data_IF_146368888208
#
_entry.id   IF_146368888208
#
_cell.length_a   1.000
_cell.length_b   1.000
_cell.length_c   1.000
_cell.angle_alpha   90.00
_cell.angle_beta   90.00
_cell.angle_gamma   90.00
#
_symmetry.space_group_name_H-M   'P 1'
#
loop_
_entity.id
_entity.type
_entity.pdbx_description
1 polymer ?
#
# COMPACT_ATOMS: atom_id res chain seq x y z
N UNK A 1 34.86 -46.25 49.08
CA UNK A 1 33.90 -44.68 49.14
C UNK A 1 33.54 -44.32 47.43
N UNK A 2 32.79 -44.91 47.34
CA UNK A 2 32.36 -45.03 45.11
C UNK A 2 31.55 -43.30 45.16
N UNK A 3 32.46 -42.33 45.16
CA UNK A 3 31.73 -41.11 44.36
C UNK A 3 31.07 -41.20 42.89
N UNK A 4 29.53 -40.96 43.22
CA UNK A 4 28.80 -41.12 41.76
C UNK A 4 28.49 -39.75 41.30
N UNK A 5 29.44 -39.74 40.01
CA UNK A 5 29.45 -38.30 39.50
C UNK A 5 27.77 -38.30 38.69
N UNK A 6 26.75 -37.21 38.95
CA UNK A 6 25.14 -37.02 38.43
C UNK A 6 25.77 -36.52 37.37
N UNK A 7 25.58 -37.07 36.41
CA UNK A 7 25.64 -35.78 35.58
C UNK A 7 24.60 -35.42 34.60
N UNK A 8 24.32 -34.36 34.98
CA UNK A 8 23.49 -33.26 34.31
C UNK A 8 23.28 -32.80 33.26
N UNK A 9 22.51 -33.05 31.98
CA UNK A 9 22.64 -32.75 31.36
C UNK A 9 21.70 -31.58 31.07
N UNK A 10 22.05 -31.03 30.49
CA UNK A 10 20.98 -29.63 30.30
C UNK A 10 20.81 -29.70 28.60
N UNK A 11 19.41 -29.90 28.58
CA UNK A 11 18.52 -30.10 27.27
C UNK A 11 18.34 -28.87 26.94
N UNK A 12 19.19 -27.74 26.23
CA UNK A 12 18.63 -26.38 25.74
C UNK A 12 17.59 -26.97 24.40
N UNK A 13 16.39 -26.61 25.55
CA UNK A 13 15.03 -26.43 23.97
C UNK A 13 15.44 -25.13 23.13
N UNK A 14 15.82 -24.76 21.77
CA UNK A 14 15.85 -24.00 21.04
C UNK A 14 14.50 -23.92 20.95
N UNK A 15 13.52 -22.96 21.52
CA UNK A 15 12.85 -22.39 20.45
C UNK A 15 12.91 -21.55 19.23
N UNK A 16 12.81 -22.11 18.34
CA UNK A 16 12.67 -21.45 17.01
C UNK A 16 11.35 -21.30 16.84
N UNK A 17 11.46 -19.36 17.66
CA UNK A 17 10.32 -18.97 17.32
C UNK A 17 10.07 -19.40 15.18
N UNK A 18 9.45 -19.38 14.76
CA UNK A 18 8.91 -19.18 13.64
C UNK A 18 8.37 -17.51 13.61
N UNK A 19 9.37 -17.01 12.77
CA UNK A 19 8.97 -15.56 12.40
C UNK A 19 7.87 -15.60 11.64
N UNK A 20 6.73 -15.24 12.04
CA UNK A 20 5.57 -15.21 11.12
C UNK A 20 5.82 -14.51 9.92
N UNK A 21 5.36 -14.45 8.95
CA UNK A 21 6.10 -13.79 8.01
C UNK A 21 5.19 -11.99 7.64
N UNK A 22 5.56 -10.81 7.91
CA UNK A 22 4.82 -9.58 8.15
C UNK A 22 3.68 -9.62 6.63
N UNK A 23 2.61 -8.86 6.91
CA UNK A 23 1.96 -8.02 6.16
C UNK A 23 2.01 -6.78 5.41
N UNK A 24 2.25 -6.80 4.42
CA UNK A 24 1.37 -6.08 3.55
C UNK A 24 0.15 -5.46 2.95
N UNK A 25 -0.31 -4.52 3.76
CA UNK A 25 -1.56 -4.49 2.81
C UNK A 25 -1.85 -3.07 1.83
N UNK A 26 -2.57 -3.77 0.57
CA UNK A 26 -2.15 -2.81 -0.17
C UNK A 26 -4.11 -2.43 -0.12
N UNK A 27 -4.65 -1.20 0.42
CA UNK A 27 -5.91 -0.43 0.26
C UNK A 27 -6.18 0.33 -0.57
N UNK A 28 -6.48 0.17 -1.67
CA UNK A 28 -6.49 1.13 -3.05
C UNK A 28 -7.51 0.28 -3.90
N UNK A 29 -7.59 1.26 -4.94
CA UNK A 29 -8.42 1.21 -6.33
C UNK A 29 -8.09 0.25 -6.90
N UNK A 30 -8.82 0.63 -8.37
CA UNK A 30 -8.02 0.17 -9.85
C UNK A 30 -6.62 0.01 -10.04
N UNK A 31 -5.87 0.82 -10.15
CA UNK A 31 -4.75 1.19 -10.16
C UNK A 31 -3.81 -0.63 -9.88
N UNK A 32 -4.43 -0.76 -8.37
CA UNK A 32 -3.69 -1.66 -7.48
C UNK A 32 -4.58 -3.29 -7.87
N UNK A 33 -6.13 -2.57 -8.50
CA UNK A 33 -6.72 -4.17 -8.71
C UNK A 33 -6.73 -4.84 -10.03
N UNK A 34 -5.26 -4.49 -10.86
CA UNK A 34 -5.35 -5.00 -12.05
C UNK A 34 -6.45 -4.93 -13.27
N UNK A 35 -6.84 -3.60 -13.29
CA UNK A 35 -8.48 -3.63 -14.06
C UNK A 35 -7.59 -3.64 -15.60
N UNK A 36 -8.64 -4.30 -16.22
CA UNK A 36 -8.14 -4.42 -17.80
C UNK A 36 -6.88 -5.25 -18.16
N UNK A 37 -5.81 -5.91 -17.04
CA UNK A 37 -5.08 -6.71 -17.07
C UNK A 37 -5.15 -7.96 -16.39
N UNK A 38 -4.39 -8.91 -16.80
CA UNK A 38 -3.89 -9.76 -16.15
C UNK A 38 -3.70 -9.92 -14.37
N UNK A 39 -3.40 -10.52 -13.31
CA UNK A 39 -3.49 -9.99 -12.08
C UNK A 39 -2.04 -10.19 -11.85
N UNK A 40 -1.34 -11.58 -12.15
CA UNK A 40 0.02 -11.81 -12.23
C UNK A 40 0.67 -10.71 -12.95
N UNK A 41 0.60 -9.88 -13.69
CA UNK A 41 0.87 -8.55 -14.21
C UNK A 41 0.93 -7.31 -13.66
N UNK A 42 -0.37 -7.38 -12.56
CA UNK A 42 -0.10 -5.89 -11.98
C UNK A 42 0.81 -5.75 -11.25
N UNK A 43 0.89 -4.19 -10.95
CA UNK A 43 2.11 -3.62 -9.86
C UNK A 43 2.41 -4.52 -8.69
N UNK A 44 1.23 -5.06 -8.17
CA UNK A 44 0.97 -5.36 -6.81
C UNK A 44 1.76 -7.27 -6.90
N UNK A 45 1.77 -7.80 -7.83
CA UNK A 45 2.23 -9.28 -8.02
C UNK A 45 3.58 -9.08 -8.69
N UNK A 46 3.73 -8.13 -9.09
CA UNK A 46 5.63 -7.98 -9.15
C UNK A 46 5.87 -7.54 -7.86
N UNK A 47 5.35 -6.57 -6.74
CA UNK A 47 5.82 -6.52 -5.18
C UNK A 47 6.09 -7.43 -4.86
N UNK A 48 5.03 -8.61 -4.57
CA UNK A 48 5.38 -10.16 -4.23
C UNK A 48 6.47 -10.72 -4.53
N UNK A 49 6.73 -10.44 -6.20
CA UNK A 49 8.01 -11.22 -6.39
C UNK A 49 9.40 -11.01 -6.33
N UNK A 50 9.37 -9.16 -6.21
CA UNK A 50 10.25 -8.41 -5.81
C UNK A 50 10.86 -8.84 -4.23
N UNK A 51 9.95 -8.57 -3.73
CA UNK A 51 10.03 -9.00 -2.14
C UNK A 51 10.48 -10.29 -2.12
N UNK A 52 10.13 -11.63 -2.61
CA UNK A 52 10.51 -12.65 -2.34
C UNK A 52 12.57 -12.57 -2.90
N UNK A 53 12.43 -12.27 -4.17
CA UNK A 53 13.49 -11.88 -5.04
C UNK A 53 14.77 -11.29 -3.87
N UNK A 54 14.16 -10.69 -3.03
CA UNK A 54 15.12 -9.53 -2.72
C UNK A 54 15.27 -10.01 -1.70
N UNK A 55 14.73 -11.34 -0.77
CA UNK A 55 14.78 -12.10 0.44
C UNK A 55 13.99 -11.29 1.53
N UNK A 56 13.18 -10.72 1.24
CA UNK A 56 12.17 -10.04 2.34
C UNK A 56 11.12 -10.90 2.93
N UNK A 57 10.57 -11.44 4.19
CA UNK A 57 9.65 -12.49 4.64
C UNK A 57 8.64 -11.41 4.78
N UNK A 58 7.88 -10.99 3.46
CA UNK A 58 6.40 -10.26 4.00
C UNK A 58 5.29 -11.39 2.96
N UNK A 59 4.53 -11.15 3.24
CA UNK A 59 3.32 -11.66 1.96
C UNK A 59 2.43 -10.05 2.21
N UNK A 60 2.17 -9.84 0.45
CA UNK A 60 1.45 -8.63 0.40
C UNK A 60 -0.06 -9.58 0.04
N UNK A 61 -0.81 -8.98 0.81
CA UNK A 61 -2.24 -9.00 1.07
C UNK A 61 -3.00 -7.72 -0.32
N UNK A 62 -3.44 -8.08 -1.21
CA UNK A 62 -4.31 -7.29 -2.10
C UNK A 62 -5.81 -7.10 -1.79
N UNK A 63 -6.15 -5.74 -1.00
CA UNK A 63 -7.84 -5.37 -0.72
C UNK A 63 -8.08 -4.51 -1.88
N UNK A 64 -7.98 -4.33 -2.66
CA UNK A 64 -7.98 -3.19 -3.55
C UNK A 64 -9.40 -3.50 -4.53
N UNK A 65 -10.26 -2.57 -4.66
CA UNK A 65 -11.68 -2.70 -5.37
C UNK A 65 -11.60 -1.47 -6.80
N UNK A 66 -11.84 -2.19 -7.82
CA UNK A 66 -11.53 -1.08 -8.86
C UNK A 66 -13.27 -0.43 -8.76
N UNK A 67 -13.32 1.06 -8.99
CA UNK A 67 -13.86 1.89 -8.58
C UNK A 67 -14.38 2.62 -6.96
N UNK A 68 -13.59 1.82 -6.09
CA UNK A 68 -13.40 2.11 -4.62
C UNK A 68 -13.15 3.95 -4.31
N UNK A 69 -13.46 4.00 -3.75
CA UNK A 69 -13.62 5.42 -3.05
C UNK A 69 -13.03 5.39 -1.45
N UNK A 70 -12.64 6.94 -1.27
CA UNK A 70 -12.23 6.99 0.21
C UNK A 70 -12.89 6.44 1.44
N UNK A 71 -14.45 6.41 1.22
CA UNK A 71 -15.91 6.23 1.89
C UNK A 71 -15.84 4.82 1.62
N UNK A 72 -16.00 4.09 0.39
CA UNK A 72 -15.62 2.67 0.59
C UNK A 72 -14.66 1.95 1.08
N UNK A 73 -13.41 2.42 0.93
CA UNK A 73 -12.65 1.48 1.55
C UNK A 73 -12.43 2.16 2.87
N UNK A 74 -13.17 3.17 3.88
CA UNK A 74 -13.22 3.37 5.25
C UNK A 74 -14.36 2.34 5.79
N UNK A 75 -15.59 2.11 5.06
CA UNK A 75 -17.02 1.57 5.50
C UNK A 75 -15.93 -0.15 5.37
N UNK A 76 -14.93 -0.40 4.99
CA UNK A 76 -14.81 -2.20 4.69
C UNK A 76 -13.38 -2.44 5.56
N UNK A 77 -12.59 -1.21 6.05
CA UNK A 77 -11.38 -1.38 6.72
C UNK A 77 -11.47 -2.34 7.91
N UNK A 78 -12.37 -2.30 9.20
CA UNK A 78 -12.56 -2.28 10.07
C UNK A 78 -13.02 -4.26 10.01
N UNK A 79 -13.50 -4.56 8.82
CA UNK A 79 -14.01 -6.19 8.38
C UNK A 79 -12.11 -6.58 8.08
N UNK A 80 -11.29 -5.71 7.17
CA UNK A 80 -10.30 -5.68 6.83
C UNK A 80 -9.44 -6.40 7.79
N UNK A 81 -9.37 -5.74 9.06
CA UNK A 81 -8.45 -5.33 10.19
C UNK A 81 -8.77 -6.56 11.04
N UNK A 82 -9.98 -7.14 11.34
CA UNK A 82 -10.36 -7.98 12.09
C UNK A 82 -9.87 -9.37 11.97
N UNK A 83 -9.37 -9.60 10.49
CA UNK A 83 -8.87 -10.60 9.91
C UNK A 83 -7.23 -10.88 9.56
N UNK A 84 -6.30 -9.43 9.71
CA UNK A 84 -4.92 -9.49 9.72
C UNK A 84 -4.57 -8.12 10.59
N UNK A 85 -3.43 -8.75 10.63
CA UNK A 85 -2.34 -7.43 11.34
C UNK A 85 -1.50 -6.81 10.21
N UNK A 86 -1.77 -5.93 9.46
CA UNK A 86 -0.84 -5.37 8.43
C UNK A 86 0.56 -4.95 9.08
N UNK A 87 1.78 -5.06 9.08
CA UNK A 87 3.17 -4.37 9.38
C UNK A 87 2.99 -3.11 8.99
N UNK A 88 2.96 -3.09 7.56
CA UNK A 88 2.62 -1.95 6.63
C UNK A 88 1.39 -1.74 5.88
N UNK A 89 0.91 -1.02 5.51
CA UNK A 89 0.08 -0.65 4.78
C UNK A 89 0.23 0.53 3.43
N UNK A 90 0.09 -0.28 2.32
CA UNK A 90 -0.08 1.34 0.90
C UNK A 90 -1.04 1.28 0.98
N UNK A 91 -1.55 2.53 1.10
CA UNK A 91 -2.66 3.69 0.83
C UNK A 91 -2.57 4.30 -0.04
N UNK A 92 -3.61 4.12 -1.66
CA UNK A 92 -3.71 4.18 -2.43
C UNK A 92 -4.90 4.67 -3.58
N UNK A 93 -5.91 5.93 -2.33
CA UNK A 93 -7.13 5.88 -2.70
C UNK A 93 -7.47 7.48 -2.92
N UNK A 94 -8.08 7.79 -3.60
CA UNK A 94 -9.10 9.02 -3.67
C UNK A 94 -8.72 9.47 -5.42
N UNK A 95 -8.50 8.58 -6.02
CA UNK A 95 -8.66 8.82 -7.65
C UNK A 95 -10.01 8.96 -8.13
N UNK A 96 -11.06 7.91 -7.85
CA UNK A 96 -12.54 7.76 -7.84
C UNK A 96 -12.98 8.97 -7.36
N UNK A 97 -12.91 9.29 -6.10
CA UNK A 97 -13.06 10.49 -5.42
C UNK A 97 -12.94 12.01 -6.53
N UNK A 98 -12.00 12.41 -6.63
CA UNK A 98 -11.53 13.30 -7.31
C UNK A 98 -11.96 13.01 -9.23
N UNK A 99 -12.11 11.95 -10.02
CA UNK A 99 -12.43 11.76 -11.23
C UNK A 99 -14.12 11.87 -11.20
N UNK A 100 -14.75 12.04 -9.80
CA UNK A 100 -16.56 12.38 -9.89
C UNK A 100 -16.56 13.59 -9.12
N UNK A 101 -15.46 14.44 -8.64
CA UNK A 101 -15.42 15.60 -8.38
C UNK A 101 -16.36 15.36 -6.66
N UNK A 102 -16.05 14.88 -6.25
CA UNK A 102 -16.54 14.85 -4.82
C UNK A 102 -16.15 16.07 -4.12
N UNK A 103 -16.63 16.34 -2.64
CA UNK A 103 -16.02 17.38 -1.49
C UNK A 103 -14.44 17.00 -1.27
N UNK A 104 -13.88 17.91 -1.51
CA UNK A 104 -12.24 17.69 -0.86
C UNK A 104 -12.45 17.42 0.76
N UNK A 105 -13.27 18.31 1.31
CA UNK A 105 -13.39 18.14 2.77
C UNK A 105 -13.43 16.45 2.98
N UNK A 106 -14.64 15.90 2.39
CA UNK A 106 -15.56 14.42 2.48
C UNK A 106 -13.69 13.85 1.91
N UNK A 107 -13.36 13.70 1.43
CA UNK A 107 -11.69 13.00 0.70
C UNK A 107 -11.21 12.61 1.98
N UNK A 108 -10.59 14.32 1.82
CA UNK A 108 -9.88 14.43 3.22
C UNK A 108 -10.54 13.63 4.70
N UNK A 109 -11.21 13.93 5.29
CA UNK A 109 -12.12 13.42 6.20
C UNK A 109 -11.79 11.69 6.19
N UNK A 110 -12.36 11.20 5.28
CA UNK A 110 -12.35 9.91 4.89
C UNK A 110 -10.98 9.52 5.07
N UNK A 111 -9.61 9.37 4.39
CA UNK A 111 -8.36 9.01 4.31
C UNK A 111 -7.87 9.66 5.82
N UNK A 112 -8.29 10.43 6.49
CA UNK A 112 -8.27 10.66 7.82
C UNK A 112 -8.19 9.47 8.61
N UNK A 113 -9.89 9.71 7.92
CA UNK A 113 -10.18 8.24 9.19
C UNK A 113 -9.73 6.77 8.54
N UNK A 114 -9.23 6.40 7.45
CA UNK A 114 -8.68 5.20 7.28
C UNK A 114 -7.00 5.67 7.85
N UNK A 115 -6.65 6.64 7.99
CA UNK A 115 -4.87 6.84 8.14
C UNK A 115 -4.68 6.48 9.85
N UNK A 116 -5.65 7.19 10.43
CA UNK A 116 -6.11 7.11 12.10
C UNK A 116 -6.26 5.42 12.65
N UNK A 117 -7.28 4.52 11.89
CA UNK A 117 -7.34 3.55 12.30
C UNK A 117 -6.26 2.72 12.02
N UNK A 118 -5.86 2.61 10.88
CA UNK A 118 -4.29 1.78 10.48
C UNK A 118 -3.48 1.80 11.49
N UNK A 119 -3.15 3.30 12.15
CA UNK A 119 -1.87 3.64 13.32
C UNK A 119 -2.55 3.04 14.48
N UNK A 120 -3.72 3.02 14.85
CA UNK A 120 -4.17 2.68 16.21
C UNK A 120 -4.03 1.25 16.36
N UNK A 121 -4.05 0.33 14.76
CA UNK A 121 -3.66 -0.68 15.17
C UNK A 121 -2.35 -1.13 14.55
N UNK A 122 -1.49 -0.04 15.02
CA UNK A 122 -0.07 -0.05 14.80
C UNK A 122 0.75 -0.47 13.46
N UNK A 123 -0.05 -0.05 12.28
CA UNK A 123 0.27 -0.28 10.81
C UNK A 123 1.28 0.91 10.57
N UNK A 124 2.32 0.68 9.98
CA UNK A 124 2.88 1.62 9.34
C UNK A 124 2.10 1.59 8.06
N UNK A 125 1.98 3.02 8.18
CA UNK A 125 1.35 3.61 7.00
C UNK A 125 1.99 4.32 5.50
N UNK A 126 2.00 3.98 4.58
CA UNK A 126 2.86 4.20 3.29
C UNK A 126 2.12 4.91 1.92
N UNK A 127 1.85 6.32 2.23
CA UNK A 127 0.40 7.17 1.92
C UNK A 127 0.93 7.01 0.36
N UNK A 128 0.38 7.08 -0.57
CA UNK A 128 0.66 7.40 -2.29
C UNK A 128 -0.22 8.12 -2.58
N UNK A 129 0.18 9.09 -3.23
CA UNK A 129 -0.51 10.40 -3.59
C UNK A 129 -1.38 10.25 -4.93
N UNK A 130 -2.23 10.88 -5.41
CA UNK A 130 -3.27 10.38 -6.47
C UNK A 130 -2.96 11.97 -7.10
N UNK A 131 -2.94 12.26 -8.83
CA UNK A 131 -3.15 13.56 -9.39
C UNK A 131 -4.18 13.04 -10.48
N UNK A 132 -5.20 14.14 -10.75
CA UNK A 132 -6.25 14.01 -11.82
C UNK A 132 -5.88 14.61 -12.63
N UNK A 133 -5.96 14.36 -13.50
CA UNK A 133 -6.49 15.12 -14.85
C UNK A 133 -6.37 16.66 -14.90
N UNK A 134 -6.18 17.39 -16.19
CA UNK A 134 -5.86 18.57 -15.59
C UNK A 134 -7.58 19.77 -16.22
N UNK A 135 -8.23 18.90 -16.63
CA UNK A 135 -9.90 19.30 -17.15
C UNK A 135 -10.80 19.71 -15.75
N UNK A 136 -10.54 19.67 -14.31
CA UNK A 136 -11.49 19.58 -13.22
C UNK A 136 -10.66 20.70 -12.96
N UNK A 137 -10.11 21.27 -13.07
CA UNK A 137 -9.53 22.94 -12.84
C UNK A 137 -8.77 23.13 -12.07
N UNK A 138 -7.48 24.43 -11.88
CA UNK A 138 -6.56 24.10 -11.17
C UNK A 138 -6.73 24.48 -9.57
N UNK A 139 -7.98 25.12 -9.30
CA UNK A 139 -8.13 25.49 -7.82
C UNK A 139 -8.79 24.13 -7.19
N UNK A 140 -9.65 23.02 -7.88
CA UNK A 140 -10.02 21.65 -7.31
C UNK A 140 -8.77 21.03 -7.56
N UNK A 141 -8.03 20.95 -8.41
CA UNK A 141 -6.85 19.86 -8.14
C UNK A 141 -6.00 20.31 -7.37
N UNK A 142 -5.40 21.40 -7.40
CA UNK A 142 -4.21 22.21 -5.70
C UNK A 142 -4.90 21.17 -4.72
N UNK A 143 -6.24 21.49 -4.02
CA UNK A 143 -6.93 21.21 -3.16
C UNK A 143 -6.57 19.61 -2.80
N UNK A 144 -7.57 19.16 -4.11
CA UNK A 144 -7.29 17.33 -3.96
C UNK A 144 -5.67 17.01 -3.75
N UNK A 145 -4.60 17.39 -4.50
CA UNK A 145 -3.03 17.04 -4.20
C UNK A 145 -2.83 17.37 -3.19
N UNK A 146 -3.13 18.41 -2.24
CA UNK A 146 -2.85 19.17 -1.12
C UNK A 146 -2.85 18.54 -0.26
N UNK A 147 -4.39 17.30 0.42
CA UNK A 147 -5.22 16.40 1.16
C UNK A 147 -3.94 15.48 1.40
N UNK A 148 -2.97 15.33 0.16
CA UNK A 148 -2.01 14.11 0.67
C UNK A 148 -1.14 14.47 1.57
N UNK A 149 -0.15 15.76 1.13
CA UNK A 149 1.41 16.51 1.71
C UNK A 149 0.10 16.88 3.62
N UNK A 150 -0.84 17.43 3.54
CA UNK A 150 -1.73 17.69 4.79
C UNK A 150 -1.79 16.44 5.70
N UNK A 151 -1.99 15.79 5.31
CA UNK A 151 -2.76 14.28 6.15
C UNK A 151 -0.82 13.64 5.95
N UNK A 152 0.07 13.65 5.77
CA UNK A 152 0.86 13.05 5.52
C UNK A 152 2.00 13.62 6.67
N UNK A 153 2.02 15.52 6.88
CA UNK A 153 2.54 16.13 7.82
C UNK A 153 1.33 15.80 9.32
N UNK A 154 0.21 15.76 9.47
CA UNK A 154 -0.47 15.66 10.34
C UNK A 154 -0.16 14.53 11.12
N UNK A 155 -0.04 13.05 10.36
CA UNK A 155 0.24 12.12 10.94
C UNK A 155 1.58 11.25 11.40
N UNK A 156 2.67 12.22 10.91
CA UNK A 156 4.08 12.05 10.59
C UNK A 156 4.23 10.47 10.17
N UNK A 157 3.48 10.14 9.03
CA UNK A 157 3.57 9.34 7.82
C UNK A 157 4.26 9.51 6.64
N UNK A 158 4.55 8.50 6.17
CA UNK A 158 5.79 8.33 4.59
C UNK A 158 4.85 8.71 3.54
N UNK A 159 5.16 9.85 3.11
CA UNK A 159 4.50 10.02 1.50
C UNK A 159 5.11 9.86 0.14
N UNK A 160 4.46 8.89 -0.34
CA UNK A 160 5.40 8.40 -1.86
C UNK A 160 4.95 9.14 -2.79
N UNK A 161 5.91 8.81 -3.67
CA UNK A 161 5.83 9.45 -4.96
C UNK A 161 4.37 8.86 -6.09
N UNK A 162 4.01 9.83 -6.84
CA UNK A 162 2.66 9.44 -7.48
C UNK A 162 2.78 8.39 -8.38
N UNK A 163 2.74 7.32 -8.50
CA UNK A 163 2.81 6.12 -8.91
C UNK A 163 2.62 5.99 -10.34
N UNK A 164 1.97 6.77 -10.90
CA UNK A 164 1.95 6.79 -12.42
C UNK A 164 3.07 8.41 -12.68
N UNK A 165 4.01 8.57 -12.35
CA UNK A 165 4.80 9.56 -12.78
C UNK A 165 5.42 9.42 -14.16
N UNK A 166 5.54 9.93 -15.19
CA UNK A 166 6.28 9.28 -16.31
C UNK A 166 5.80 8.23 -17.04
N UNK A 167 4.25 7.93 -16.84
CA UNK A 167 3.40 6.90 -17.16
C UNK A 167 2.04 7.65 -17.74
N UNK A 168 1.55 8.58 -16.72
CA UNK A 168 0.12 9.07 -17.32
C UNK A 168 0.23 10.16 -18.40
N UNK A 169 1.19 10.32 -18.78
CA UNK A 169 1.29 11.05 -20.02
C UNK A 169 1.57 10.30 -20.94
N UNK A 170 2.28 9.58 -21.31
CA UNK A 170 2.65 8.50 -22.22
C UNK A 170 1.71 7.47 -22.87
N UNK A 171 0.38 7.98 -23.77
CA UNK A 171 -0.34 6.97 -24.28
C UNK A 171 -0.13 5.42 -24.79
N UNK A 172 0.80 5.05 -24.58
CA UNK A 172 1.54 3.99 -24.72
C UNK A 172 1.71 2.92 -23.86
N UNK A 173 1.23 3.80 -22.64
CA UNK A 173 1.75 2.73 -21.53
C UNK A 173 0.63 3.02 -20.49
N UNK A 174 -0.84 4.01 -21.28
CA UNK A 174 -2.12 3.90 -20.64
C UNK A 174 -3.33 3.03 -21.99
N UNK A 175 -4.47 2.40 -21.38
CA UNK A 175 -5.35 1.69 -21.58
C UNK A 175 -6.05 2.94 -22.30
N UNK A 176 -7.23 2.26 -23.54
CA UNK A 176 -8.09 3.27 -24.25
C UNK A 176 -8.75 4.61 -23.30
N UNK A 177 -8.93 3.89 -22.38
CA UNK A 177 -9.88 4.80 -21.07
C UNK A 177 -8.87 6.26 -21.00
N UNK A 178 -7.34 5.89 -20.98
CA UNK A 178 -6.74 6.97 -20.63
C UNK A 178 -6.46 7.07 -19.09
N UNK A 179 -7.05 6.38 -18.50
CA UNK A 179 -7.25 6.04 -17.19
C UNK A 179 -6.10 5.40 -16.53
N UNK A 180 -6.54 4.13 -16.68
CA UNK A 180 -5.78 2.98 -16.52
C UNK A 180 -4.43 2.35 -16.90
N UNK A 181 -3.41 2.35 -16.46
CA UNK A 181 -1.92 1.95 -17.54
C UNK A 181 -2.05 0.62 -17.82
N UNK A 182 -1.57 0.15 -18.76
CA UNK A 182 -1.72 -1.39 -19.34
C UNK A 182 -0.44 -1.83 -18.54
N UNK A 183 -0.14 -3.37 -19.11
CA UNK A 183 0.39 -4.35 -18.56
C UNK A 183 2.01 -3.84 -18.54
N UNK A 184 2.49 -2.99 -19.64
CA UNK A 184 4.27 -2.95 -19.63
C UNK A 184 4.38 -1.45 -19.01
N UNK A 185 3.28 -0.85 -18.33
CA UNK A 185 3.39 0.47 -17.33
C UNK A 185 3.17 -0.37 -15.97
N UNK A 186 3.47 -1.63 -15.48
CA UNK A 186 2.98 -1.80 -13.91
C UNK A 186 4.76 -1.86 -13.44
N UNK A 187 5.42 -2.53 -14.19
CA UNK A 187 7.17 -2.89 -13.18
C UNK A 187 7.42 -1.15 -13.57
N UNK A 188 7.45 -0.42 -13.96
CA UNK A 188 7.51 1.34 -14.20
C UNK A 188 6.70 1.85 -12.78
N UNK A 189 5.29 1.81 -12.15
CA UNK A 189 4.43 1.84 -11.42
C UNK A 189 5.39 1.14 -10.15
N UNK A 190 5.88 0.08 -9.95
CA UNK A 190 6.57 -0.41 -8.81
C UNK A 190 7.89 0.17 -8.13
N UNK A 191 8.55 0.63 -9.88
CA UNK A 191 9.96 1.43 -9.43
C UNK A 191 9.78 2.75 -9.15
N UNK A 192 8.31 3.06 -9.12
CA UNK A 192 8.36 4.31 -9.01
C UNK A 192 8.22 4.96 -7.51
N UNK A 193 7.40 3.93 -6.89
CA UNK A 193 7.15 3.80 -5.41
C UNK A 193 8.63 2.54 -4.84
N UNK A 194 8.95 2.42 -5.04
CA UNK A 194 10.08 1.49 -4.55
C UNK A 194 11.05 1.97 -3.62
N UNK A 195 11.60 3.23 -4.48
CA UNK A 195 12.77 3.97 -3.53
C UNK A 195 11.90 4.62 -2.23
N UNK A 196 10.80 4.68 -1.80
CA UNK A 196 10.10 5.20 -1.05
C UNK A 196 10.00 4.05 0.38
N UNK A 197 9.24 3.20 -0.59
CA UNK A 197 8.78 1.73 0.48
C UNK A 197 9.78 1.13 0.70
N UNK A 198 10.54 1.12 0.09
CA UNK A 198 12.01 -0.59 0.44
C UNK A 198 12.84 0.17 2.00
N UNK A 199 12.49 1.54 2.61
CA UNK A 199 13.34 1.60 3.67
C UNK A 199 12.54 1.22 4.74
N UNK A 200 11.08 0.96 4.64
CA UNK A 200 10.46 0.63 5.81
C UNK A 200 10.53 -0.94 5.75
N UNK A 201 11.19 -1.75 5.12
CA UNK A 201 10.85 -3.12 4.89
C UNK A 201 12.29 -3.91 5.76
N UNK A 202 12.24 -4.62 6.66
CA UNK A 202 12.90 -5.39 7.37
C UNK A 202 13.48 -6.82 6.59
N UNK A 203 14.58 -6.90 6.73
CA UNK A 203 15.53 -8.04 6.47
C UNK A 203 15.57 -8.82 7.64
N UNK A 204 15.18 -9.96 7.43
CA UNK A 204 15.39 -11.27 8.56
C UNK A 204 16.74 -11.23 9.09
#
# INVERSE_FOLDING_TARGET
MVRKFILVILFILSFHANAQDKTILILADSLSASYGIAIDQGWVSLLQKRLNEQGYSYNVFNASISGDTTHGALSRLDMILEEMDPEITILELGGNDGLRGLPIDEIKSNLDGIISKLILEESQVFLVPIIIPPNYGKFYIDKFTGIYNELAGLHDIILGRFILEGIADKPELMQNDGIHPTSEAQELMLDNIWPDLSPLLDKN
#
